data_IF_006711402527
#
_entry.id   IF_006711402527
#
_cell.length_a   1.000
_cell.length_b   1.000
_cell.length_c   1.000
_cell.angle_alpha   90.00
_cell.angle_beta   90.00
_cell.angle_gamma   90.00
#
_symmetry.space_group_name_H-M   'P 1'
#
loop_
_entity.id
_entity.type
_entity.pdbx_description
1 polymer ?
#
# COMPACT_ATOMS: atom_id res chain seq x y z
N UNK A 1 4.54 -9.18 10.20
CA UNK A 1 4.77 -9.05 8.26
C UNK A 1 6.27 -8.58 8.33
N UNK A 2 7.19 -9.24 8.65
CA UNK A 2 8.56 -8.98 8.58
C UNK A 2 9.10 -10.10 7.76
N UNK A 3 9.00 -11.51 7.88
CA UNK A 3 9.07 -12.46 7.95
C UNK A 3 9.29 -12.41 5.80
N UNK A 4 7.97 -12.00 5.06
CA UNK A 4 7.66 -12.18 3.94
C UNK A 4 8.77 -11.16 3.24
N UNK A 5 9.13 -9.86 3.97
CA UNK A 5 9.72 -9.07 3.21
C UNK A 5 11.60 -9.47 3.34
N UNK A 6 11.98 -10.51 4.11
CA UNK A 6 13.22 -10.80 4.23
C UNK A 6 13.25 -11.79 3.44
N UNK A 7 12.08 -13.07 2.99
CA UNK A 7 12.32 -14.12 2.64
C UNK A 7 12.43 -13.70 0.92
N UNK A 8 11.73 -12.71 0.43
CA UNK A 8 11.97 -12.40 -0.93
C UNK A 8 13.01 -11.80 -1.09
N UNK A 9 13.76 -10.76 -0.14
CA UNK A 9 15.21 -10.33 -0.30
C UNK A 9 16.52 -11.42 -0.57
N UNK A 10 16.08 -12.29 0.28
CA UNK A 10 17.19 -13.43 0.89
C UNK A 10 16.63 -13.87 -0.83
N UNK A 11 15.44 -14.82 -1.80
CA UNK A 11 15.40 -14.90 -2.45
C UNK A 11 15.66 -14.98 -3.67
N UNK A 12 16.01 -13.11 -3.72
CA UNK A 12 16.34 -12.51 -4.60
C UNK A 12 18.17 -12.80 -5.22
N UNK A 13 18.34 -12.69 -3.94
CA UNK A 13 20.07 -12.45 -3.71
C UNK A 13 20.89 -13.76 -4.29
N UNK A 14 19.86 -15.18 -4.04
CA UNK A 14 19.96 -16.76 -4.01
C UNK A 14 20.26 -16.50 -5.39
N UNK A 15 18.97 -15.72 -6.37
CA UNK A 15 18.32 -15.88 -7.71
C UNK A 15 19.37 -15.46 -8.49
N UNK A 16 20.05 -14.35 -7.87
CA UNK A 16 20.97 -13.55 -8.57
C UNK A 16 22.39 -13.93 -8.41
N UNK A 17 22.53 -14.77 -7.62
CA UNK A 17 24.02 -15.57 -7.54
C UNK A 17 23.81 -16.85 -8.03
N UNK A 18 22.88 -17.43 -8.44
CA UNK A 18 22.90 -18.72 -9.25
C UNK A 18 22.65 -17.83 -11.26
N UNK A 19 22.19 -16.97 -11.35
CA UNK A 19 22.09 -16.17 -12.45
C UNK A 19 23.51 -16.28 -13.13
N UNK A 20 24.30 -15.02 -11.74
CA UNK A 20 25.30 -13.91 -12.86
C UNK A 20 26.59 -14.77 -12.02
N UNK A 21 26.39 -15.22 -11.34
CA UNK A 21 27.55 -16.29 -10.44
C UNK A 21 28.44 -15.46 -9.70
N UNK A 22 27.65 -14.37 -9.16
CA UNK A 22 28.16 -13.04 -8.00
C UNK A 22 27.13 -12.72 -7.10
N UNK A 23 27.66 -12.12 -6.25
CA UNK A 23 26.73 -11.25 -5.61
C UNK A 23 26.15 -9.82 -6.24
N UNK A 24 25.12 -9.29 -5.93
CA UNK A 24 24.58 -7.85 -5.98
C UNK A 24 25.29 -7.30 -5.77
N UNK A 25 25.29 -5.82 -6.19
CA UNK A 25 26.22 -4.45 -5.83
C UNK A 25 25.18 -4.13 -4.30
N UNK A 26 25.76 -3.13 -3.81
CA UNK A 26 25.38 -2.85 -2.19
C UNK A 26 24.49 -1.51 -3.44
N UNK A 27 24.37 -1.26 -4.23
CA UNK A 27 23.36 -0.34 -5.34
C UNK A 27 22.42 -0.86 -5.84
N UNK A 28 22.23 -2.38 -6.11
CA UNK A 28 21.03 -3.19 -6.50
C UNK A 28 20.41 -3.37 -5.62
N UNK A 29 20.78 -3.84 -4.28
CA UNK A 29 20.31 -4.43 -3.12
C UNK A 29 19.75 -3.17 -2.55
N UNK A 30 20.12 -1.84 -1.99
CA UNK A 30 19.51 -0.93 -1.73
C UNK A 30 17.69 -0.29 -2.94
N UNK A 31 18.18 -0.58 -4.32
CA UNK A 31 17.23 -0.34 -5.23
C UNK A 31 16.20 -1.93 -4.75
N UNK A 32 16.25 -2.43 -4.53
CA UNK A 32 15.70 -3.67 -4.38
C UNK A 32 14.35 -4.04 -3.29
N UNK A 33 15.38 -3.36 -1.89
CA UNK A 33 14.88 -3.49 -0.86
C UNK A 33 14.04 -2.43 -0.64
N UNK A 34 14.02 -0.91 -1.99
CA UNK A 34 13.38 0.22 -1.85
C UNK A 34 11.94 -0.66 -2.39
N UNK A 35 12.08 -1.31 -3.41
CA UNK A 35 11.21 -1.85 -4.31
C UNK A 35 10.19 -2.76 -3.78
N UNK A 36 10.70 -4.02 -2.73
CA UNK A 36 10.07 -4.60 -1.56
C UNK A 36 9.45 -4.14 -0.79
N UNK A 37 9.76 -2.94 -0.27
CA UNK A 37 9.12 -2.36 0.84
C UNK A 37 7.91 -1.50 0.35
N UNK A 38 7.79 -0.97 -0.86
CA UNK A 38 7.03 0.03 -1.69
C UNK A 38 5.77 -1.33 -1.63
N UNK A 39 6.15 -2.31 -1.71
CA UNK A 39 4.90 -3.68 -2.48
C UNK A 39 4.82 -4.35 -1.43
N UNK A 40 5.27 -4.65 -0.06
CA UNK A 40 4.40 -5.36 1.11
C UNK A 40 3.87 -5.01 2.27
N UNK A 41 4.05 -3.55 2.37
CA UNK A 41 3.40 -3.04 3.79
C UNK A 41 2.34 -1.57 3.10
N UNK A 42 2.23 -1.25 2.37
CA UNK A 42 1.03 -0.89 1.69
C UNK A 42 -0.29 -0.94 1.57
N UNK A 43 -1.09 -2.13 1.38
CA UNK A 43 -2.16 -2.63 1.66
C UNK A 43 -2.64 -3.73 1.64
N UNK A 44 -4.20 -3.24 2.12
CA UNK A 44 -4.85 -4.52 2.03
C UNK A 44 -5.56 -4.88 0.56
N UNK A 45 -5.67 -6.17 0.48
CA UNK A 45 -5.92 -6.77 -0.99
C UNK A 45 -7.34 -6.52 -1.79
N UNK A 46 -8.25 -6.15 -0.72
CA UNK A 46 -9.16 -6.12 -0.93
C UNK A 46 -10.03 -5.00 -0.66
N UNK A 47 -9.75 -4.13 0.16
CA UNK A 47 -10.07 -2.58 0.74
C UNK A 47 -9.19 -1.13 -0.04
N UNK A 48 -8.16 -1.55 -0.67
CA UNK A 48 -6.66 -1.07 -1.46
C UNK A 48 -6.80 0.26 -0.30
N UNK A 49 -6.92 0.07 0.89
CA UNK A 49 -6.56 1.29 2.12
C UNK A 49 -5.48 0.52 2.78
N UNK A 50 -4.47 0.97 3.52
CA UNK A 50 -3.68 0.64 4.87
C UNK A 50 -4.14 -0.19 5.41
N UNK A 51 -3.51 -1.25 5.93
CA UNK A 51 -4.32 -2.24 6.59
C UNK A 51 -5.27 -1.31 8.14
N UNK A 52 -6.00 -1.41 8.96
CA UNK A 52 -7.12 -0.78 9.47
C UNK A 52 -6.86 0.33 9.76
N UNK A 53 -6.88 0.83 8.59
CA UNK A 53 -6.87 2.56 8.24
C UNK A 53 -8.09 2.98 8.58
N UNK A 54 -9.06 2.61 7.82
CA UNK A 54 -10.86 2.38 8.20
C UNK A 54 -11.13 2.86 9.62
N UNK A 55 -11.91 4.10 9.97
CA UNK A 55 -12.58 4.33 11.13
C UNK A 55 -14.01 4.41 10.64
N UNK A 56 -14.87 3.84 11.61
CA UNK A 56 -16.45 4.45 12.19
C UNK A 56 -16.36 5.77 12.81
N UNK A 57 -15.20 6.70 12.83
CA UNK A 57 -15.97 7.83 13.12
C UNK A 57 -15.47 9.15 12.73
N UNK A 58 -16.77 10.01 11.91
CA UNK A 58 -16.55 11.18 11.25
C UNK A 58 -16.34 12.04 11.77
N UNK A 59 -15.67 13.49 10.91
CA UNK A 59 -16.24 14.27 11.84
C UNK A 59 -16.63 14.88 10.98
N UNK A 60 -18.11 15.41 11.03
CA UNK A 60 -19.17 16.15 10.31
C UNK A 60 -18.84 18.25 10.92
N UNK A 61 -19.03 18.53 9.71
CA UNK A 61 -19.29 20.31 10.07
C UNK A 61 -20.39 20.71 10.17
N UNK A 62 -21.11 20.66 10.91
CA UNK A 62 -22.71 21.40 11.26
C UNK A 62 -22.55 22.88 11.19
N UNK A 63 -24.15 23.16 10.58
CA UNK A 63 -24.30 24.83 11.43
C UNK A 63 -23.93 25.29 12.57
N UNK A 64 -23.46 24.06 13.70
CA UNK A 64 -23.49 24.53 14.74
C UNK A 64 -22.21 23.77 15.25
N UNK A 65 -21.12 23.60 14.99
CA UNK A 65 -19.56 23.34 14.74
C UNK A 65 -19.87 21.75 13.89
N UNK A 66 -18.72 21.27 14.89
CA UNK A 66 -17.90 20.10 14.64
C UNK A 66 -18.66 19.01 15.06
N UNK A 67 -19.24 18.08 14.99
CA UNK A 67 -19.81 16.91 15.30
C UNK A 67 -19.31 15.29 15.12
N UNK A 68 -18.92 14.70 16.01
CA UNK A 68 -18.18 13.16 15.53
C UNK A 68 -19.15 12.65 15.60
N UNK A 69 -19.99 11.77 14.24
CA UNK A 69 -20.51 10.87 14.50
C UNK A 69 -20.29 9.58 14.25
N UNK A 70 -20.63 8.38 14.87
CA UNK A 70 -20.23 7.00 14.73
C UNK A 70 -20.88 6.69 13.35
N UNK A 71 -20.67 6.60 12.41
CA UNK A 71 -20.69 6.03 11.00
C UNK A 71 -19.81 5.01 10.76
N UNK A 72 -20.34 3.88 10.27
CA UNK A 72 -19.84 2.49 10.16
C UNK A 72 -19.30 3.26 8.69
N UNK A 73 -18.00 2.63 8.08
CA UNK A 73 -17.12 3.14 6.73
C UNK A 73 -18.08 2.46 5.70
N UNK A 74 -18.60 3.57 4.80
CA UNK A 74 -19.25 2.74 3.79
C UNK A 74 -19.22 1.43 2.90
N UNK A 75 -17.61 1.72 2.58
CA UNK A 75 -16.82 0.91 2.15
C UNK A 75 -16.45 -0.81 2.74
N UNK A 76 -16.55 -0.76 3.90
CA UNK A 76 -16.48 -2.17 5.18
C UNK A 76 -17.95 -2.41 4.76
N UNK A 77 -18.80 -1.92 5.14
CA UNK A 77 -20.47 -2.48 5.07
C UNK A 77 -20.95 -2.97 3.61
N UNK A 78 -20.52 -2.32 2.80
CA UNK A 78 -20.80 -2.83 1.25
C UNK A 78 -19.61 -3.81 0.47
N UNK A 79 -18.88 -4.09 1.60
CA UNK A 79 -17.46 -4.23 0.31
C UNK A 79 -17.38 -3.80 -0.85
N UNK A 80 -17.27 -2.46 -0.66
CA UNK A 80 -17.11 -1.62 -2.00
C UNK A 80 -15.24 -1.15 -1.95
N UNK A 81 -14.76 -1.57 -2.53
CA UNK A 81 -13.44 -0.79 -2.34
C UNK A 81 -12.77 0.32 -2.79
N UNK A 82 -13.73 0.81 -3.75
CA UNK A 82 -13.22 2.68 -3.61
C UNK A 82 -14.05 3.46 -2.61
N UNK A 83 -15.14 3.24 -1.87
CA UNK A 83 -15.95 3.61 -1.23
C UNK A 83 -15.05 3.74 0.65
N UNK A 84 -14.09 2.90 0.83
CA UNK A 84 -13.07 2.95 2.17
C UNK A 84 -13.01 4.53 2.58
N UNK A 85 -13.06 5.19 3.63
CA UNK A 85 -12.67 6.44 4.45
C UNK A 85 -11.28 6.01 5.20
N UNK A 86 -10.79 4.44 5.17
CA UNK A 86 -9.26 4.56 5.30
C UNK A 86 -7.97 5.56 4.59
N UNK A 87 -6.92 5.37 4.97
CA UNK A 87 -5.81 5.81 4.15
C UNK A 87 -5.66 5.25 2.91
N UNK A 88 -5.61 5.85 1.96
CA UNK A 88 -5.03 5.16 0.73
C UNK A 88 -3.75 4.94 0.21
N UNK A 89 -3.72 3.28 -0.22
CA UNK A 89 -2.57 2.79 -0.14
C UNK A 89 -2.07 3.74 -1.34
N UNK A 90 -0.80 3.69 -1.51
CA UNK A 90 0.26 4.46 -2.13
C UNK A 90 1.06 3.40 -2.93
N UNK A 91 0.94 3.73 -4.45
CA UNK A 91 1.78 3.08 -5.49
C UNK A 91 2.57 3.89 -5.93
N UNK A 92 4.51 3.09 -6.32
CA UNK A 92 5.05 4.20 -7.04
C UNK A 92 5.10 4.05 -8.74
N UNK A 93 4.83 4.98 -9.04
CA UNK A 93 4.66 4.81 -10.63
C UNK A 93 6.41 5.61 -11.25
N UNK A 94 7.02 3.75 -11.64
CA UNK A 94 8.52 4.11 -11.69
C UNK A 94 8.87 4.50 -12.89
N UNK A 95 8.01 4.76 -13.85
CA UNK A 95 8.09 5.56 -15.67
C UNK A 95 7.89 7.02 -14.93
N UNK A 96 7.37 7.07 -14.35
CA UNK A 96 7.58 9.11 -14.14
C UNK A 96 8.44 9.13 -12.96
N UNK A 97 8.51 8.43 -12.05
CA UNK A 97 9.04 8.50 -10.85
C UNK A 97 8.00 9.13 -9.83
N UNK A 98 6.57 8.84 -9.96
CA UNK A 98 5.70 9.77 -8.74
C UNK A 98 4.85 8.69 -8.23
N UNK A 99 4.35 9.25 -7.16
CA UNK A 99 3.63 8.53 -6.00
C UNK A 99 2.39 8.33 -6.07
N UNK A 100 1.43 7.57 -6.66
CA UNK A 100 -0.11 7.96 -6.99
C UNK A 100 -0.95 7.01 -5.74
N UNK A 101 -2.01 6.97 -5.55
CA UNK A 101 -2.51 6.10 -5.28
C UNK A 101 -3.49 5.08 -5.98
N UNK A 102 -3.35 4.15 -5.39
CA UNK A 102 -3.82 2.46 -6.41
C UNK A 102 -5.00 2.55 -6.78
N UNK A 103 -5.68 3.49 -6.21
CA UNK A 103 -7.53 3.61 -6.57
C UNK A 103 -7.68 4.09 -7.81
N UNK A 104 -6.57 5.05 -8.11
CA UNK A 104 -6.50 6.15 -9.20
C UNK A 104 -6.55 5.22 -10.57
N UNK A 105 -5.58 3.83 -10.52
CA UNK A 105 -5.83 2.77 -11.45
C UNK A 105 -6.81 1.81 -11.67
N UNK A 106 -7.61 1.94 -10.74
CA UNK A 106 -8.96 1.29 -10.78
C UNK A 106 -10.31 2.07 -11.44
N UNK A 107 -10.07 3.57 -11.40
CA UNK A 107 -11.13 4.34 -12.10
C UNK A 107 -10.53 4.50 -13.80
N UNK A 108 -9.47 3.65 -14.17
CA UNK A 108 -9.06 4.04 -15.72
C UNK A 108 -9.73 2.61 -16.78
N UNK A 109 -10.37 1.67 -16.00
CA UNK A 109 -10.67 0.35 -16.72
C UNK A 109 -12.20 0.04 -16.30
#
# INVERSE_FOLDING_TARGET
MLLARENLFYSFMEYYFEKFNKDPSIDILKQIATIISFNIWQMDGLKYVIPESCTNKIEEITLFGVQTIDKECDGCSKNIGTKHNGIRAKIKDWKENKTIEFVRLLSHH
#
